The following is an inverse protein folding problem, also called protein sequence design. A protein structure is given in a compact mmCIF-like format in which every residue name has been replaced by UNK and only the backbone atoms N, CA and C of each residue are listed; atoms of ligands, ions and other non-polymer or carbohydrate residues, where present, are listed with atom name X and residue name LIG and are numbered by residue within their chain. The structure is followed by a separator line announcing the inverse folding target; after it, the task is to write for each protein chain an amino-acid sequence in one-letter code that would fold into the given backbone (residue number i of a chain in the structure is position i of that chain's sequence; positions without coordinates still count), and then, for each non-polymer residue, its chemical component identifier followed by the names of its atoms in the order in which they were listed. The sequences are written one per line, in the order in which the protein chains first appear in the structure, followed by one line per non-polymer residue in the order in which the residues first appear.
data_IF_474515156157
#
_entry.id   IF_474515156157
#
_cell.length_a   1.000
_cell.length_b   1.000
_cell.length_c   1.000
_cell.angle_alpha   90.00
_cell.angle_beta   90.00
_cell.angle_gamma   90.00
#
_symmetry.space_group_name_H-M   'P 1'
#
loop_
_entity.id
_entity.type
_entity.pdbx_description
1 polymer ?
#
# COMPACT_ATOMS: atom_id res chain seq x y z
N UNK A 1 6.47 17.78 11.59
CA UNK A 1 5.70 16.45 12.44
C UNK A 1 5.78 15.78 11.39
N UNK A 2 5.87 14.29 11.20
CA UNK A 2 6.20 13.17 10.50
C UNK A 2 4.46 13.16 10.19
N UNK A 3 4.24 12.93 8.87
CA UNK A 3 2.84 12.75 8.71
C UNK A 3 2.76 11.32 8.55
N UNK A 4 1.11 11.57 9.03
CA UNK A 4 0.23 9.96 9.51
C UNK A 4 0.76 9.02 8.17
N UNK A 5 0.74 7.65 8.49
CA UNK A 5 0.57 6.97 7.60
C UNK A 5 -0.27 5.49 8.61
N UNK A 6 -0.67 4.67 7.19
CA UNK A 6 -1.09 3.41 7.75
C UNK A 6 -0.23 2.08 7.27
N UNK A 7 -0.37 0.99 7.29
CA UNK A 7 0.49 0.00 6.85
C UNK A 7 -0.68 -1.12 6.16
N UNK A 8 -0.41 -1.46 5.58
CA UNK A 8 -1.40 -2.47 4.64
C UNK A 8 -0.62 -3.66 4.67
N UNK A 9 -0.81 -4.82 6.00
CA UNK A 9 0.33 -5.77 5.74
C UNK A 9 -0.19 -6.85 4.96
N UNK A 10 0.64 -7.52 4.69
CA UNK A 10 0.43 -8.80 3.69
C UNK A 10 0.30 -10.42 4.49
N UNK A 11 -0.89 -9.99 5.58
CA UNK A 11 -1.55 -11.08 6.60
C UNK A 11 -2.81 -10.57 6.45
N UNK A 12 -3.61 -11.42 6.64
CA UNK A 12 -5.11 -11.57 6.50
C UNK A 12 -5.53 -11.30 7.95
N UNK A 13 -6.56 -10.52 8.29
CA UNK A 13 -7.33 -10.19 9.50
C UNK A 13 -7.64 -11.65 10.25
N UNK A 14 -7.52 -13.08 9.56
CA UNK A 14 -7.57 -14.30 9.90
C UNK A 14 -5.76 -15.31 10.48
N UNK A 15 -5.16 -14.13 10.11
CA UNK A 15 -3.43 -14.33 10.62
C UNK A 15 -3.08 -14.83 9.28
N UNK A 16 -3.40 -15.34 8.33
CA UNK A 16 -2.62 -15.76 6.58
C UNK A 16 -2.14 -15.32 5.89
N UNK A 17 -0.67 -15.90 6.08
CA UNK A 17 0.23 -14.86 4.90
C UNK A 17 -0.63 -14.72 3.36
N UNK A 18 -0.75 -13.27 3.21
CA UNK A 18 -2.08 -13.21 1.45
C UNK A 18 -0.57 -13.47 0.69
N UNK A 19 -0.97 -13.88 -0.56
CA UNK A 19 -0.66 -14.07 -1.70
C UNK A 19 -1.58 -13.48 -3.01
N UNK A 20 -0.41 -13.28 -4.08
CA UNK A 20 0.88 -13.54 -4.18
C UNK A 20 2.09 -13.09 -4.02
N UNK A 21 3.05 -13.65 -3.58
CA UNK A 21 4.24 -12.44 -2.81
C UNK A 21 4.30 -11.63 -3.43
N UNK A 22 4.35 -11.38 -4.95
CA UNK A 22 4.61 -9.72 -5.27
C UNK A 22 3.42 -9.47 -5.12
N UNK A 23 2.12 -8.90 -4.23
CA UNK A 23 0.97 -8.32 -4.00
C UNK A 23 1.40 -6.91 -3.86
N UNK A 24 2.35 -6.74 -3.37
CA UNK A 24 2.50 -5.37 -2.49
C UNK A 24 3.36 -4.42 -3.70
N UNK A 25 4.34 -5.13 -4.65
CA UNK A 25 4.68 -4.64 -5.84
C UNK A 25 3.50 -4.17 -7.08
N UNK A 26 2.42 -5.28 -7.35
CA UNK A 26 1.33 -4.98 -8.02
C UNK A 26 0.52 -3.87 -7.71
N UNK A 27 0.47 -3.68 -6.21
CA UNK A 27 -0.61 -2.59 -6.10
C UNK A 27 0.44 -1.72 -6.14
N UNK A 28 1.01 -1.24 -5.45
CA UNK A 28 2.26 0.30 -5.48
C UNK A 28 2.32 0.14 -7.40
N UNK A 29 2.34 -0.35 -8.12
CA UNK A 29 2.43 -0.38 -9.80
C UNK A 29 1.57 0.02 -10.26
N UNK A 30 0.36 -0.34 -9.68
CA UNK A 30 -1.18 0.08 -10.27
C UNK A 30 -1.23 1.32 -9.85
N UNK A 31 -1.19 2.39 -8.62
CA UNK A 31 -1.62 3.08 -8.64
C UNK A 31 0.06 4.36 -9.03
N UNK A 32 0.99 3.80 -9.59
CA UNK A 32 1.83 4.48 -10.11
C UNK A 32 1.63 5.10 -11.56
N UNK A 33 2.86 6.06 -11.47
CA UNK A 33 2.85 6.98 -12.71
C UNK A 33 3.90 6.48 -14.22
N UNK A 34 3.10 6.60 -15.18
CA UNK A 34 4.64 6.42 -16.24
C UNK A 34 5.50 7.51 -16.35
N UNK A 35 7.13 6.97 -16.02
CA UNK A 35 7.80 8.03 -16.35
C UNK A 35 8.93 7.89 -17.43
N UNK A 36 9.64 8.33 -18.27
CA UNK A 36 10.40 8.58 -19.03
C UNK A 36 11.06 6.94 -19.09
N UNK A 37 11.00 6.73 -20.61
CA UNK A 37 11.22 5.50 -20.88
C UNK A 37 10.72 4.29 -20.49
N UNK A 38 9.30 4.61 -20.60
CA UNK A 38 8.28 3.29 -19.90
C UNK A 38 7.87 2.68 -18.91
N UNK A 39 9.35 3.48 -17.41
CA UNK A 39 9.43 3.22 -16.10
C UNK A 39 8.24 3.42 -15.31
N UNK A 40 7.85 2.55 -14.72
CA UNK A 40 6.82 2.94 -13.86
C UNK A 40 7.43 3.24 -12.40
N UNK A 41 7.01 4.71 -12.09
CA UNK A 41 7.35 5.12 -10.80
C UNK A 41 6.14 5.26 -9.76
N UNK A 42 6.49 4.49 -8.83
CA UNK A 42 5.17 4.35 -7.49
C UNK A 42 5.20 5.99 -7.17
N UNK A 43 3.89 6.07 -6.94
CA UNK A 43 3.36 7.27 -5.96
C UNK A 43 3.95 7.25 -5.00
N UNK A 44 4.43 8.85 -4.43
CA UNK A 44 5.60 9.32 -3.79
C UNK A 44 4.56 9.19 -2.16
N UNK A 45 3.69 8.74 -1.96
CA UNK A 45 2.81 8.73 -0.79
C UNK A 45 2.77 7.10 -0.52
N UNK A 46 3.20 6.53 -1.64
CA UNK A 46 2.76 4.57 -1.28
C UNK A 46 4.54 4.22 -1.66
N UNK A 47 4.26 3.25 -0.33
CA UNK A 47 5.89 2.62 -0.57
C UNK A 47 5.97 0.99 -0.32
N UNK A 48 6.69 0.58 -0.70
CA UNK A 48 6.05 -0.99 -0.45
C UNK A 48 7.32 -1.47 0.47
N UNK A 49 7.05 -2.03 1.97
CA UNK A 49 7.74 -2.14 2.80
C UNK A 49 8.16 -4.21 3.34
N UNK A 50 9.48 -4.20 3.55
CA UNK A 50 9.34 -6.03 3.89
C UNK A 50 9.63 -5.67 5.60
N UNK A 51 8.71 -5.99 6.47
CA UNK A 51 8.41 -5.99 7.77
C UNK A 51 8.32 -7.18 8.69
N UNK A 52 9.15 -7.76 9.00
CA UNK A 52 9.29 -9.48 9.70
C UNK A 52 8.97 -10.32 8.67
N UNK A 53 9.65 -10.10 7.75
CA UNK A 53 9.41 -11.13 6.07
C UNK A 53 8.09 -10.89 5.72
N UNK A 54 7.31 -10.28 5.96
CA UNK A 54 6.25 -9.75 5.17
C UNK A 54 6.17 -8.59 4.42
N UNK A 55 5.52 -8.57 3.41
CA UNK A 55 5.67 -8.02 2.32
C UNK A 55 4.45 -7.12 2.91
N UNK A 56 4.68 -5.51 2.57
CA UNK A 56 3.56 -5.02 2.90
C UNK A 56 3.16 -3.14 2.53
N UNK A 57 2.51 -2.10 2.13
CA UNK A 57 2.28 -1.19 2.01
C UNK A 57 2.22 -0.05 2.49
N UNK A 58 3.24 0.75 2.70
CA UNK A 58 3.07 1.87 3.12
C UNK A 58 1.96 3.35 2.56
N UNK A 59 1.22 3.80 3.45
CA UNK A 59 0.07 4.85 2.64
C UNK A 59 0.32 5.93 3.46
N UNK A 60 0.49 7.26 3.45
CA UNK A 60 0.46 8.59 3.86
C UNK A 60 -0.74 8.80 3.77
N UNK A 61 -1.42 9.30 4.76
CA UNK A 61 -2.66 9.47 5.33
C UNK A 61 -3.11 10.89 4.56
N UNK A 62 -2.46 11.64 4.32
CA UNK A 62 -2.81 12.87 3.78
C UNK A 62 -2.97 12.98 2.23
N UNK A 63 -2.41 11.44 1.52
CA UNK A 63 -2.96 11.40 0.20
C UNK A 63 -4.85 10.73 -0.10
N UNK A 64 -5.25 11.18 1.45
CA UNK A 64 -6.80 11.33 1.56
C UNK A 64 -7.62 12.25 1.31
N UNK A 65 -6.43 13.75 1.46
CA UNK A 65 -7.03 14.94 0.99
C UNK A 65 -6.47 15.25 -0.69
N UNK A 66 -5.47 14.85 -0.69
CA UNK A 66 -4.85 14.84 -2.14
C UNK A 66 -5.41 14.16 -3.19
N UNK A 67 -5.69 12.98 -3.09
CA UNK A 67 -6.45 12.24 -3.57
C UNK A 67 -7.38 10.88 -3.03
N UNK A 68 -8.74 11.80 -2.93
CA UNK A 68 -9.52 10.21 -2.01
C UNK A 68 -9.79 9.16 -2.40
N UNK A 69 -9.53 9.08 -4.17
CA UNK A 69 -10.27 7.79 -4.97
C UNK A 69 -8.78 7.18 -5.25
N UNK A 70 -7.53 7.31 -5.37
CA UNK A 70 -6.58 6.48 -4.87
C UNK A 70 -6.37 5.95 -3.14
N UNK A 71 -6.40 6.79 -2.61
CA UNK A 71 -6.24 6.42 -1.09
C UNK A 71 -7.93 5.17 -0.84
N UNK A 72 -8.62 5.63 -1.48
CA UNK A 72 -9.76 4.99 -1.36
C UNK A 72 -9.79 3.13 -1.85
N UNK A 73 -8.67 3.46 -3.52
CA UNK A 73 -8.49 2.10 -4.07
C UNK A 73 -7.85 1.48 -3.10
N UNK A 74 -6.49 2.01 -2.34
CA UNK A 74 -5.71 1.31 -1.48
C UNK A 74 -6.04 0.55 -0.42
N UNK A 75 -7.40 1.51 0.20
CA UNK A 75 -8.02 0.74 1.63
C UNK A 75 -8.85 -0.04 0.75
N UNK A 76 -9.21 0.19 -0.08
CA UNK A 76 -10.57 -0.74 -0.49
C UNK A 76 -10.17 -2.61 -0.85
N UNK A 77 -8.75 -2.19 -1.29
CA UNK A 77 -7.63 -3.51 -1.57
C UNK A 77 -7.72 -4.66 -0.69
N UNK A 78 -7.16 -3.61 0.78
CA UNK A 78 -7.26 -4.13 2.21
C UNK A 78 -8.34 -4.57 2.51
N UNK A 79 -9.50 -4.21 2.47
CA UNK A 79 -10.47 -4.48 2.91
C UNK A 79 -11.85 -5.56 2.44
N UNK A 80 -11.15 -5.24 0.83
CA UNK A 80 -12.19 -6.98 0.00
C UNK A 80 -10.83 -7.76 0.34
N UNK A 81 -9.88 -7.77 0.93
CA UNK A 81 -8.71 -8.87 0.80
C UNK A 81 -8.38 -9.37 1.92
N UNK A 82 -9.30 -8.59 2.99
CA UNK A 82 -9.52 -9.05 4.36
C UNK A 82 -8.02 -8.89 5.16
N UNK A 83 -7.37 -7.56 4.61
CA UNK A 83 -5.67 -7.59 5.18
C UNK A 83 -5.96 -6.75 6.54
N UNK A 84 -5.22 -6.95 7.13
CA UNK A 84 -4.38 -6.21 8.35
C UNK A 84 -4.34 -4.78 8.20
N UNK A 85 -4.72 -3.62 8.82
CA UNK A 85 -4.27 -2.49 8.64
C UNK A 85 -4.36 -1.82 9.76
N UNK A 86 -3.04 -1.03 10.28
CA UNK A 86 -2.39 -0.44 11.23
C UNK A 86 -1.97 0.78 11.19
N UNK A 87 -1.87 1.52 12.02
CA UNK A 87 -0.92 2.43 11.92
C UNK A 87 0.14 2.57 11.84
N UNK A 88 1.19 3.42 10.90
CA UNK A 88 2.20 3.06 10.90
C UNK A 88 3.22 5.11 11.30
N UNK A 89 4.68 4.75 12.18
CA UNK A 89 5.46 5.71 12.00
C UNK A 89 6.00 6.60 11.47
#
# INVERSE_FOLDING_TARGET
MAAEKILIKGITTSGAKFRPSDWAQRLATAVGSSGPGRRIKYHPKVQIALIEGINCVVVTKDLEEESPMLYSFLTNFANTNHLQVEDYP
#
